data_IF_804316323279
#
_entry.id   IF_804316323279
#
_cell.length_a   1.000
_cell.length_b   1.000
_cell.length_c   1.000
_cell.angle_alpha   90.00
_cell.angle_beta   90.00
_cell.angle_gamma   90.00
#
_symmetry.space_group_name_H-M   'P 1'
#
loop_
_entity.id
_entity.type
_entity.pdbx_description
1 polymer ?
#
# COMPACT_ATOMS: atom_id res chain seq x y z
N UNK A 1 -49.24 -16.18 11.04
CA UNK A 1 -47.60 -17.28 10.94
C UNK A 1 -47.25 -16.39 10.53
N UNK A 2 -45.80 -16.82 11.54
CA UNK A 2 -44.20 -15.67 11.26
C UNK A 2 -43.66 -16.80 10.56
N UNK A 3 -42.84 -16.24 9.26
CA UNK A 3 -42.00 -17.38 8.39
C UNK A 3 -40.34 -16.77 8.52
N UNK A 4 -39.29 -17.11 8.74
CA UNK A 4 -38.12 -16.33 8.31
C UNK A 4 -37.77 -17.26 6.47
N UNK A 5 -37.38 -16.26 5.78
CA UNK A 5 -36.86 -16.39 4.44
C UNK A 5 -36.01 -16.99 4.41
N UNK A 6 -34.39 -16.91 5.13
CA UNK A 6 -33.64 -18.16 5.41
C UNK A 6 -33.24 -18.22 6.94
N UNK A 7 -32.22 -19.45 6.90
CA UNK A 7 -32.06 -19.89 7.57
C UNK A 7 -30.60 -19.25 9.00
N UNK A 8 -29.98 -18.68 7.94
CA UNK A 8 -29.13 -17.90 8.21
C UNK A 8 -28.52 -16.87 7.41
N UNK A 9 -27.71 -16.01 8.22
CA UNK A 9 -27.27 -14.98 6.94
C UNK A 9 -25.70 -14.65 7.64
N UNK A 10 -24.76 -14.14 6.92
CA UNK A 10 -23.55 -13.83 6.94
C UNK A 10 -23.73 -12.09 7.09
N UNK A 11 -22.79 -11.41 8.00
CA UNK A 11 -23.06 -9.89 7.93
C UNK A 11 -21.40 -9.20 8.30
N UNK A 12 -21.05 -8.29 8.31
CA UNK A 12 -19.77 -7.77 8.20
C UNK A 12 -19.95 -7.31 9.62
N UNK A 13 -18.99 -7.03 9.93
CA UNK A 13 -18.97 -6.18 11.68
C UNK A 13 -19.19 -4.75 11.61
N UNK A 14 -19.09 -4.30 10.51
CA UNK A 14 -19.45 -2.57 10.33
C UNK A 14 -20.72 -2.72 10.12
N UNK A 15 -21.67 -3.96 9.25
CA UNK A 15 -22.86 -3.65 9.07
C UNK A 15 -23.82 -3.83 10.17
N UNK A 16 -23.44 -4.40 11.17
CA UNK A 16 -24.27 -4.52 12.20
C UNK A 16 -25.21 -3.62 12.72
N UNK A 17 -24.84 -2.22 12.97
CA UNK A 17 -25.47 -1.48 13.47
C UNK A 17 -26.65 -0.41 12.47
N UNK A 18 -26.49 -0.98 11.07
CA UNK A 18 -27.09 -0.78 9.97
C UNK A 18 -28.24 -1.27 9.27
N UNK A 19 -27.91 -3.01 9.75
CA UNK A 19 -28.23 -3.93 9.17
C UNK A 19 -30.01 -3.84 9.65
N UNK A 20 -31.02 -3.95 8.62
CA UNK A 20 -32.19 -4.05 8.86
C UNK A 20 -32.62 -5.82 9.36
N UNK A 21 -33.10 -5.65 10.20
CA UNK A 21 -33.19 -7.32 10.57
C UNK A 21 -34.96 -7.54 10.41
N UNK A 22 -35.52 -6.28 9.81
CA UNK A 22 -36.97 -7.03 9.75
C UNK A 22 -37.09 -7.98 8.03
N UNK A 23 -36.32 -7.23 7.53
CA UNK A 23 -36.34 -7.82 6.24
C UNK A 23 -36.10 -8.92 6.32
N UNK A 24 -35.44 -10.05 7.13
CA UNK A 24 -35.53 -11.68 7.15
C UNK A 24 -36.52 -12.29 7.56
N UNK A 25 -37.56 -11.34 7.87
CA UNK A 25 -38.95 -12.44 8.21
C UNK A 25 -40.53 -11.85 7.63
N UNK A 26 -41.29 -12.77 7.40
CA UNK A 26 -42.75 -12.58 6.82
C UNK A 26 -43.77 -12.70 7.73
N UNK A 27 -44.91 -11.87 8.14
CA UNK A 27 -45.77 -12.15 8.60
C UNK A 27 -47.23 -12.32 7.83
N UNK A 28 -47.98 -13.30 7.78
CA UNK A 28 -49.03 -13.62 7.61
C UNK A 28 -50.17 -13.56 8.87
N UNK A 29 -51.25 -13.47 8.44
CA UNK A 29 -52.59 -13.09 9.29
C UNK A 29 -54.17 -13.69 8.57
N UNK A 30 -54.53 -14.97 8.63
CA UNK A 30 -55.52 -14.71 7.89
C UNK A 30 -55.41 -14.91 6.10
N UNK A 31 -54.38 -14.93 6.41
CA UNK A 31 -53.67 -15.23 4.34
C UNK A 31 -53.27 -13.76 3.83
N UNK A 32 -53.84 -12.40 5.19
CA UNK A 32 -52.86 -11.44 4.63
C UNK A 32 -51.99 -11.06 4.76
N UNK A 33 -50.98 -9.96 4.40
CA UNK A 33 -49.55 -10.07 4.79
C UNK A 33 -49.64 -8.31 5.89
N UNK A 34 -49.09 -8.69 6.82
CA UNK A 34 -48.95 -7.89 7.95
C UNK A 34 -47.32 -7.52 8.04
N UNK A 35 -47.47 -6.27 7.77
CA UNK A 35 -45.81 -5.50 7.39
C UNK A 35 -45.39 -6.03 9.15
N UNK A 36 -43.92 -6.26 8.84
CA UNK A 36 -43.01 -6.71 10.07
C UNK A 36 -42.37 -5.44 10.90
N UNK A 37 -42.51 -5.16 11.75
CA UNK A 37 -42.54 -3.92 12.73
C UNK A 37 -41.05 -4.40 13.48
N UNK A 38 -40.01 -3.51 13.71
CA UNK A 38 -38.73 -3.72 14.54
C UNK A 38 -39.54 -3.79 16.08
N UNK A 39 -40.61 -3.52 16.66
CA UNK A 39 -40.89 -3.84 17.60
C UNK A 39 -40.86 -5.77 17.79
N UNK A 40 -41.24 -6.40 16.61
CA UNK A 40 -41.40 -8.22 16.87
C UNK A 40 -40.37 -8.36 16.86
N UNK A 41 -38.91 -8.39 16.18
CA UNK A 41 -37.69 -8.33 15.96
C UNK A 41 -36.87 -8.25 16.74
N UNK A 42 -36.46 -9.28 17.79
CA UNK A 42 -35.47 -9.35 18.90
C UNK A 42 -33.77 -9.69 18.31
N UNK A 43 -33.04 -8.66 18.25
CA UNK A 43 -31.74 -8.61 17.52
C UNK A 43 -30.72 -7.98 18.70
N UNK A 44 -31.19 -7.67 20.00
CA UNK A 44 -30.50 -7.11 21.14
C UNK A 44 -29.31 -7.94 21.64
N UNK A 45 -29.16 -9.24 20.94
CA UNK A 45 -27.73 -9.77 21.26
C UNK A 45 -26.94 -9.81 20.27
N UNK A 46 -27.22 -9.36 19.03
CA UNK A 46 -26.43 -9.21 17.84
C UNK A 46 -25.28 -7.84 18.01
N UNK A 47 -24.64 -8.33 18.30
CA UNK A 47 -23.17 -6.74 18.60
C UNK A 47 -22.34 -7.20 17.57
N UNK A 48 -21.69 -5.64 17.17
CA UNK A 48 -20.41 -5.56 16.34
C UNK A 48 -19.08 -6.29 16.86
N UNK A 49 -19.44 -7.44 16.93
CA UNK A 49 -18.15 -8.73 17.31
C UNK A 49 -18.05 -9.75 16.05
N UNK A 50 -17.09 -10.24 15.92
CA UNK A 50 -17.77 -11.17 15.56
C UNK A 50 -17.71 -12.44 16.13
N UNK A 51 -18.65 -13.65 15.86
CA UNK A 51 -19.35 -14.83 16.30
C UNK A 51 -20.85 -14.90 15.80
N UNK A 52 -21.71 -15.66 16.43
CA UNK A 52 -22.45 -16.15 15.99
C UNK A 52 -23.71 -15.99 16.99
N UNK A 53 -24.63 -15.42 16.04
CA UNK A 53 -25.87 -14.59 17.14
C UNK A 53 -27.30 -15.34 16.76
N UNK A 54 -28.15 -15.12 17.44
CA UNK A 54 -29.81 -15.50 17.12
C UNK A 54 -30.70 -13.75 16.94
N UNK A 55 -31.30 -14.06 16.17
CA UNK A 55 -32.31 -12.86 15.53
C UNK A 55 -33.44 -13.31 15.76
N UNK A 56 -34.71 -13.42 16.59
CA UNK A 56 -35.84 -13.98 16.76
C UNK A 56 -37.27 -12.76 16.38
N UNK A 57 -37.90 -13.03 15.32
CA UNK A 57 -39.26 -12.20 15.10
C UNK A 57 -40.25 -13.02 16.07
N UNK A 58 -41.54 -12.33 16.60
CA UNK A 58 -42.19 -13.47 17.18
C UNK A 58 -43.45 -11.79 16.97
N UNK A 59 -44.74 -12.65 16.88
CA UNK A 59 -45.95 -12.25 16.39
C UNK A 59 -46.87 -12.81 17.22
N UNK A 60 -47.54 -12.15 17.95
CA UNK A 60 -48.38 -13.04 19.27
C UNK A 60 -47.93 -14.38 19.76
N UNK A 61 -48.38 -15.50 19.18
CA UNK A 61 -48.00 -16.32 19.94
C UNK A 61 -46.67 -17.26 19.35
N UNK A 62 -46.39 -16.70 18.06
CA UNK A 62 -45.40 -17.80 16.90
C UNK A 62 -44.40 -16.94 16.95
N UNK A 63 -43.25 -17.67 17.12
CA UNK A 63 -41.78 -17.01 16.59
C UNK A 63 -41.26 -17.83 15.62
N UNK A 64 -40.19 -17.09 15.18
CA UNK A 64 -39.09 -17.74 14.00
C UNK A 64 -37.57 -17.21 15.11
N UNK A 65 -36.60 -18.17 14.47
CA UNK A 65 -35.41 -17.89 14.58
C UNK A 65 -34.49 -18.03 13.55
N UNK A 66 -33.62 -17.23 13.58
CA UNK A 66 -32.08 -16.97 12.29
C UNK A 66 -30.88 -17.17 12.96
N UNK A 67 -30.29 -17.63 12.28
CA UNK A 67 -28.77 -17.34 13.01
C UNK A 67 -28.15 -16.12 12.59
N UNK A 68 -27.44 -15.36 12.65
CA UNK A 68 -27.11 -14.26 11.93
C UNK A 68 -25.04 -14.62 12.48
N UNK A 69 -24.07 -14.51 11.30
CA UNK A 69 -22.69 -14.35 11.85
C UNK A 69 -22.48 -13.21 11.46
N UNK A 70 -21.56 -13.01 12.25
CA UNK A 70 -20.97 -11.39 12.20
C UNK A 70 -19.33 -11.90 12.08
N UNK A 71 -19.18 -11.98 11.04
CA UNK A 71 -17.73 -11.90 10.57
C UNK A 71 -16.71 -10.28 10.49
N UNK A 72 -15.22 -10.77 10.40
CA UNK A 72 -14.52 -9.31 10.30
C UNK A 72 -14.52 -9.20 9.14
N UNK A 73 -14.12 -7.91 9.00
CA UNK A 73 -13.19 -7.33 7.47
C UNK A 73 -12.16 -8.08 7.19
N UNK A 74 -11.57 -8.40 5.63
CA UNK A 74 -10.79 -9.16 5.32
C UNK A 74 -9.98 -7.74 4.96
N UNK A 75 -8.88 -7.15 5.21
CA UNK A 75 -8.21 -6.49 4.34
C UNK A 75 -6.71 -7.15 3.83
N UNK A 76 -6.34 -6.92 2.43
CA UNK A 76 -5.13 -7.48 2.02
C UNK A 76 -4.32 -6.43 1.04
N UNK A 77 -3.48 -6.94 1.30
CA UNK A 77 -2.42 -5.48 0.43
C UNK A 77 -0.78 -6.26 -0.06
N UNK A 78 -1.03 -6.32 -1.11
CA UNK A 78 0.02 -6.93 -2.42
C UNK A 78 1.27 -5.66 -2.75
N UNK A 79 2.30 -6.23 -3.03
CA UNK A 79 3.47 -5.35 -3.19
C UNK A 79 4.16 -6.17 -4.17
N UNK A 80 4.23 -5.85 -5.59
CA UNK A 80 4.48 -6.86 -6.48
C UNK A 80 6.00 -6.64 -6.55
N UNK A 81 6.88 -6.26 -5.64
CA UNK A 81 8.73 -5.61 -5.97
C UNK A 81 8.61 -5.45 -4.66
N UNK A 82 9.81 -5.79 -3.89
CA UNK A 82 10.20 -5.07 -2.46
C UNK A 82 11.06 -4.02 -2.46
N UNK A 83 11.27 -3.82 -3.48
CA UNK A 83 12.87 -2.88 -3.84
C UNK A 83 13.31 -2.06 -4.96
N UNK A 84 12.89 -0.82 -5.35
CA UNK A 84 12.56 -0.65 -6.60
C UNK A 84 14.39 0.58 -6.46
N UNK A 85 14.97 0.47 -7.70
CA UNK A 85 15.78 1.63 -8.29
C UNK A 85 15.46 2.72 -9.31
N UNK A 86 15.43 3.88 -8.59
CA UNK A 86 15.33 5.28 -9.21
C UNK A 86 16.49 6.09 -9.12
N UNK A 87 16.41 7.14 -10.55
CA UNK A 87 17.78 7.86 -10.16
C UNK A 87 16.98 9.18 -9.32
N UNK A 88 17.93 10.49 -8.99
CA UNK A 88 17.52 11.39 -8.40
C UNK A 88 16.38 12.63 -8.90
N UNK A 89 16.50 12.43 -10.31
CA UNK A 89 15.66 13.11 -11.58
C UNK A 89 14.26 12.70 -11.65
N UNK A 90 13.75 11.15 -11.40
CA UNK A 90 13.06 10.60 -11.72
C UNK A 90 12.12 10.15 -10.50
N UNK A 91 12.77 10.58 -9.24
CA UNK A 91 13.00 10.01 -7.47
C UNK A 91 11.18 10.25 -7.41
N UNK A 92 11.06 11.43 -7.63
CA UNK A 92 9.40 11.95 -7.07
C UNK A 92 8.86 12.28 -7.97
N UNK A 93 8.67 11.86 -9.39
CA UNK A 93 7.83 10.96 -10.67
C UNK A 93 7.31 10.10 -10.58
N UNK A 94 8.16 9.30 -9.96
CA UNK A 94 7.96 7.17 -9.88
C UNK A 94 6.39 7.29 -9.65
N UNK A 95 5.65 6.58 -10.14
CA UNK A 95 4.76 5.75 -9.36
C UNK A 95 4.82 4.38 -8.74
N UNK A 96 5.31 4.96 -7.10
CA UNK A 96 5.10 3.94 -6.24
C UNK A 96 3.87 2.92 -5.96
N UNK A 97 2.54 3.99 -6.30
CA UNK A 97 1.68 2.97 -6.00
C UNK A 97 1.39 2.34 -6.89
N UNK A 98 1.67 2.35 -8.13
CA UNK A 98 1.18 1.25 -9.18
C UNK A 98 1.78 -0.02 -8.64
N UNK A 99 2.84 -0.13 -7.43
CA UNK A 99 3.39 -1.34 -7.46
C UNK A 99 2.99 -2.28 -6.13
N UNK A 100 1.64 -1.50 -5.80
CA UNK A 100 0.78 -1.77 -4.51
C UNK A 100 -1.17 -2.05 -4.97
N UNK A 101 -1.42 -3.36 -4.62
CA UNK A 101 -2.43 -3.66 -5.23
C UNK A 101 -3.54 -3.98 -3.54
N UNK A 102 -4.61 -3.26 -3.47
CA UNK A 102 -5.41 -3.06 -1.63
C UNK A 102 -6.71 -4.19 -1.97
N UNK A 103 -6.99 -4.78 -1.29
CA UNK A 103 -8.64 -5.51 -1.33
C UNK A 103 -8.85 -5.49 -0.21
N UNK A 104 -10.20 -5.44 -0.13
CA UNK A 104 -11.34 -5.40 1.13
C UNK A 104 -12.09 -6.15 1.00
N UNK A 105 -12.31 -7.37 1.52
CA UNK A 105 -12.99 -9.06 1.12
C UNK A 105 -13.20 -9.24 0.01
N UNK A 106 -11.70 -9.81 -0.67
CA UNK A 106 -11.79 -9.77 -1.89
C UNK A 106 -11.98 -8.75 -2.74
N UNK A 107 -12.84 -7.98 -3.12
CA UNK A 107 -12.91 -6.86 -3.89
C UNK A 107 -11.59 -6.01 -3.80
N UNK A 108 -10.76 -5.32 -4.92
CA UNK A 108 -10.11 -4.62 -5.26
C UNK A 108 -10.72 -2.81 -4.59
N UNK A 109 -9.58 -2.29 -3.92
CA UNK A 109 -10.27 -1.06 -3.77
C UNK A 109 -8.97 0.12 -4.34
N UNK A 110 -8.68 1.16 -4.84
CA UNK A 110 -8.28 2.43 -4.46
C UNK A 110 -7.76 2.48 -3.38
N UNK A 111 -6.03 3.04 -3.99
CA UNK A 111 -5.31 3.17 -2.90
C UNK A 111 -5.39 5.17 -2.21
N UNK A 112 -5.70 4.86 -1.53
CA UNK A 112 -5.87 7.23 -1.30
C UNK A 112 -4.67 7.12 -0.55
N UNK A 113 -4.30 8.69 -0.56
CA UNK A 113 -3.24 9.53 0.26
C UNK A 113 -3.26 9.14 1.53
N UNK A 114 -4.11 9.21 2.14
CA UNK A 114 -4.42 8.44 3.42
C UNK A 114 -3.87 7.02 4.38
N UNK A 115 -3.59 6.48 2.98
CA UNK A 115 -3.44 4.73 3.17
C UNK A 115 -1.88 5.60 3.24
N UNK A 116 -0.86 6.02 2.92
CA UNK A 116 0.37 6.07 2.56
C UNK A 116 1.30 7.11 3.14
N UNK A 117 2.41 6.19 3.36
CA UNK A 117 3.63 7.33 4.49
C UNK A 117 4.07 7.00 3.58
N UNK A 118 5.04 8.32 2.67
CA UNK A 118 6.58 8.41 1.83
C UNK A 118 7.47 9.14 2.59
N UNK A 119 8.89 8.47 2.16
CA UNK A 119 9.85 9.55 3.01
C UNK A 119 10.84 9.60 1.68
N UNK A 120 10.14 9.60 0.41
CA UNK A 120 11.11 9.46 -0.83
C UNK A 120 11.80 10.84 -1.27
N UNK A 121 13.05 11.29 -1.42
CA UNK A 121 13.39 12.75 -2.02
C UNK A 121 14.36 12.48 -2.90
N UNK A 122 14.25 14.26 -3.65
CA UNK A 122 15.30 14.08 -4.84
C UNK A 122 16.15 13.64 -4.23
N UNK A 123 17.28 12.97 -3.65
CA UNK A 123 18.27 12.94 -3.60
C UNK A 123 19.35 11.71 -3.21
N UNK A 124 20.26 11.45 -3.05
CA UNK A 124 20.82 9.83 -3.14
C UNK A 124 20.83 9.36 -2.37
N UNK A 125 19.97 8.07 -1.63
CA UNK A 125 19.82 7.78 -0.03
C UNK A 125 19.08 6.46 -0.61
N UNK A 126 18.42 5.66 0.49
CA UNK A 126 17.31 4.87 0.90
C UNK A 126 16.20 5.59 1.63
N UNK A 127 15.08 5.57 0.65
CA UNK A 127 13.98 5.41 1.19
C UNK A 127 13.03 4.58 1.22
N UNK A 128 11.66 5.38 1.57
CA UNK A 128 10.69 4.48 2.06
C UNK A 128 9.30 4.43 1.78
N UNK A 129 8.33 3.70 0.96
CA UNK A 129 7.12 3.75 0.57
C UNK A 129 6.12 3.07 1.70
N UNK A 130 5.29 3.24 2.50
CA UNK A 130 4.46 2.42 3.14
C UNK A 130 2.88 2.89 2.76
N UNK A 131 2.50 1.44 2.40
CA UNK A 131 1.15 1.43 2.27
C UNK A 131 0.40 0.72 3.43
N UNK A 132 -1.00 1.55 4.39
CA UNK A 132 -1.51 0.48 4.64
C UNK A 132 -2.85 0.50 4.36
N UNK A 133 -3.42 -0.45 4.52
CA UNK A 133 -4.99 -0.95 4.43
C UNK A 133 -5.44 -1.70 5.92
N UNK A 134 -6.34 -0.94 6.53
CA UNK A 134 -6.78 -1.42 7.52
C UNK A 134 -5.54 -2.06 8.41
N UNK A 135 -5.64 -2.95 9.01
CA UNK A 135 -4.27 -4.13 9.93
C UNK A 135 -3.66 -4.13 9.38
N UNK A 136 -3.23 -4.17 7.81
CA UNK A 136 -2.45 -4.69 7.20
C UNK A 136 -1.58 -3.73 6.59
N UNK A 137 -0.02 -3.84 6.24
CA UNK A 137 0.79 -2.47 6.12
C UNK A 137 1.91 -3.37 5.21
N UNK A 138 2.25 -2.85 4.26
CA UNK A 138 3.58 -3.00 3.01
C UNK A 138 4.16 -2.16 3.20
N UNK A 139 5.91 -2.14 2.81
CA UNK A 139 7.10 -1.45 2.82
C UNK A 139 7.69 -1.63 1.32
N UNK A 140 7.45 -0.48 0.58
CA UNK A 140 8.29 -0.78 -0.46
C UNK A 140 9.93 0.00 -0.51
N UNK A 141 10.95 -0.97 -0.39
CA UNK A 141 12.51 0.04 -0.47
C UNK A 141 12.27 1.08 -1.62
N UNK A 142 13.37 2.19 -2.02
CA UNK A 142 13.53 2.74 -2.97
C UNK A 142 14.96 3.53 -2.34
N UNK A 143 15.82 2.94 -3.87
CA UNK A 143 17.25 3.42 -3.86
C UNK A 143 16.81 4.32 -4.74
N UNK A 144 17.47 5.87 -4.26
CA UNK A 144 17.60 6.76 -5.70
C UNK A 144 18.87 6.76 -5.54
N UNK A 145 19.64 6.89 -6.61
CA UNK A 145 21.03 6.60 -7.08
C UNK A 145 21.00 8.13 -8.48
N UNK A 146 22.01 8.72 -7.93
CA UNK A 146 23.33 9.59 -8.95
C UNK A 146 22.34 9.38 -10.42
N UNK A 147 22.28 8.31 -11.11
CA UNK A 147 21.94 7.51 -12.41
C UNK A 147 22.96 8.01 -13.56
N UNK A 148 23.74 8.57 -12.69
CA UNK A 148 24.90 9.27 -13.46
C UNK A 148 26.14 7.91 -13.50
N UNK A 149 27.15 6.96 -14.52
CA UNK A 149 27.65 6.32 -15.02
C UNK A 149 28.92 7.61 -14.94
N UNK A 150 29.64 7.37 -13.80
CA UNK A 150 31.05 7.88 -13.40
C UNK A 150 32.30 6.83 -14.25
N UNK A 151 32.89 7.40 -15.29
CA UNK A 151 34.19 6.36 -15.86
C UNK A 151 35.39 7.04 -15.59
N UNK A 152 36.21 6.79 -15.27
CA UNK A 152 37.69 7.56 -15.03
C UNK A 152 38.65 6.89 -15.56
N UNK A 153 39.50 7.45 -17.12
CA UNK A 153 40.31 6.74 -17.78
C UNK A 153 41.83 7.11 -17.66
N UNK A 154 42.92 6.42 -16.42
CA UNK A 154 44.01 6.99 -17.02
C UNK A 154 44.78 7.00 -18.37
N UNK A 155 45.07 8.03 -18.88
CA UNK A 155 46.09 7.92 -20.18
C UNK A 155 47.47 6.93 -19.99
N UNK A 156 47.77 7.26 -18.68
CA UNK A 156 49.79 6.23 -18.31
C UNK A 156 49.06 4.96 -17.58
N UNK A 157 50.00 4.60 -17.16
CA UNK A 157 49.74 3.76 -15.47
C UNK A 157 51.18 4.19 -15.17
N UNK A 158 52.10 4.53 -15.50
CA UNK A 158 53.00 5.67 -14.87
C UNK A 158 53.33 6.71 -15.72
N UNK A 159 54.10 8.04 -14.94
CA UNK A 159 54.67 8.94 -15.99
C UNK A 159 56.07 9.37 -15.20
N UNK A 160 56.96 9.20 -15.59
CA UNK A 160 58.24 9.70 -15.71
C UNK A 160 58.44 10.95 -15.52
N UNK A 161 58.54 11.99 -14.56
CA UNK A 161 58.77 13.66 -14.65
C UNK A 161 60.21 14.01 -13.93
N UNK A 162 60.73 14.81 -14.80
CA UNK A 162 61.89 15.47 -14.16
C UNK A 162 61.04 16.64 -13.07
N UNK A 163 62.16 16.78 -12.17
CA UNK A 163 61.70 17.73 -11.08
C UNK A 163 61.42 19.85 -11.73
N UNK A 164 61.89 19.32 -13.23
CA UNK A 164 61.87 20.61 -13.65
C UNK A 164 60.31 20.53 -14.56
N UNK A 165 60.30 19.89 -15.50
CA UNK A 165 58.93 19.22 -15.54
C UNK A 165 57.60 19.24 -15.00
N UNK A 166 58.19 18.48 -13.56
CA UNK A 166 56.66 18.43 -12.86
C UNK A 166 56.29 19.65 -12.35
N UNK A 167 57.02 20.75 -12.42
CA UNK A 167 56.44 22.29 -12.23
C UNK A 167 55.46 22.97 -13.02
N UNK A 168 55.60 22.57 -14.22
CA UNK A 168 55.04 23.00 -15.61
C UNK A 168 54.38 22.13 -16.12
N UNK A 169 53.22 20.60 -15.93
CA UNK A 169 53.14 19.72 -15.95
C UNK A 169 51.67 19.90 -16.09
N UNK A 170 50.52 19.48 -17.10
CA UNK A 170 49.21 19.67 -16.53
C UNK A 170 48.86 18.14 -16.43
N UNK A 171 48.77 18.04 -15.43
CA UNK A 171 48.26 17.05 -15.04
C UNK A 171 46.63 16.66 -15.05
N UNK A 172 46.32 17.35 -15.70
CA UNK A 172 44.57 17.35 -15.90
C UNK A 172 44.24 16.44 -17.58
N UNK A 173 45.79 16.22 -18.11
CA UNK A 173 45.79 15.76 -19.61
C UNK A 173 46.18 14.18 -19.17
N UNK A 174 46.23 13.61 -17.81
CA UNK A 174 46.31 12.76 -17.29
C UNK A 174 45.10 11.21 -17.56
N UNK A 175 43.91 11.81 -17.60
CA UNK A 175 42.68 11.21 -17.04
C UNK A 175 41.62 12.19 -18.23
N UNK A 176 40.97 10.78 -18.66
CA UNK A 176 39.74 11.13 -19.24
C UNK A 176 38.09 10.97 -18.72
N UNK A 177 37.71 12.12 -18.30
CA UNK A 177 36.55 11.41 -17.47
C UNK A 177 35.40 11.48 -18.39
N UNK A 178 34.52 10.61 -18.40
CA UNK A 178 33.37 10.79 -18.85
C UNK A 178 31.95 10.37 -17.74
N UNK A 179 30.64 10.97 -17.66
CA UNK A 179 29.65 10.77 -17.42
C UNK A 179 28.26 10.68 -18.56
N UNK A 180 28.06 9.50 -18.17
CA UNK A 180 26.64 8.46 -19.24
C UNK A 180 27.47 8.16 -20.33
N UNK A 181 28.76 8.13 -20.90
CA UNK A 181 29.52 8.19 -21.90
C UNK A 181 29.94 9.59 -22.80
N UNK A 182 29.26 10.86 -21.70
CA UNK A 182 29.68 12.03 -22.33
C UNK A 182 31.19 12.59 -22.28
N UNK A 183 32.29 12.59 -22.99
CA UNK A 183 33.36 13.68 -22.19
C UNK A 183 33.03 14.57 -21.48
N UNK A 184 34.05 14.91 -20.26
CA UNK A 184 33.77 16.01 -19.18
C UNK A 184 35.10 16.52 -19.30
N UNK A 185 35.29 18.08 -19.18
CA UNK A 185 36.70 18.41 -18.94
C UNK A 185 37.10 18.06 -17.53
N UNK A 186 38.56 17.60 -17.14
CA UNK A 186 39.14 17.57 -16.17
C UNK A 186 39.44 18.46 -15.34
N UNK A 187 39.57 19.25 -14.31
CA UNK A 187 40.01 20.29 -13.76
C UNK A 187 40.89 19.82 -12.31
N UNK A 188 41.79 21.00 -12.08
CA UNK A 188 43.03 20.92 -11.74
C UNK A 188 42.71 20.36 -9.98
N UNK A 189 40.62 20.97 -9.79
CA UNK A 189 40.69 21.19 -8.34
C UNK A 189 39.92 19.46 -8.21
N UNK A 190 39.59 18.63 -9.30
CA UNK A 190 39.37 17.24 -9.32
C UNK A 190 40.51 16.37 -9.04
N UNK A 191 42.15 16.55 -8.96
CA UNK A 191 43.33 16.05 -9.05
C UNK A 191 43.91 16.06 -7.49
N UNK A 192 44.25 15.36 -6.84
CA UNK A 192 44.79 15.22 -5.47
C UNK A 192 46.25 14.94 -5.90
N UNK A 193 47.32 15.92 -5.83
CA UNK A 193 48.74 15.99 -6.23
C UNK A 193 49.58 16.03 -4.83
N UNK A 194 49.10 15.97 -4.13
CA UNK A 194 49.25 15.77 -2.46
C UNK A 194 49.85 15.07 -1.67
N UNK A 195 50.53 13.30 -2.40
CA UNK A 195 50.58 12.02 -1.87
C UNK A 195 51.74 12.07 -1.84
#
# INVERSE_FOLDING_TARGET
>A
VVNKKVTSIDIKINEVDTYDFTTLFTISEKGNSVIVEESFVDHSKVVAKVGTYKVTCTYKDVSETITVNVKDIVYELRLSVDEVKVTVDTALNYDYLALFTAFVDDERIDITSEMVESTVRAEIGTYYVKVTNGKVSKTLKVVVTSGKVLEIIPSYKTLDLTEEEMSTYDFTNLFSLYIDGAAVEVTLSMIDTSA
#
